data_IF_025874752865
#
_entry.id   IF_025874752865
#
_cell.length_a   1.000
_cell.length_b   1.000
_cell.length_c   1.000
_cell.angle_alpha   90.00
_cell.angle_beta   90.00
_cell.angle_gamma   90.00
#
_symmetry.space_group_name_H-M   'P 1'
#
loop_
_entity.id
_entity.type
_entity.pdbx_description
1 polymer ?
#
# COMPACT_ATOMS: atom_id res chain seq x y z
N UNK A 1 -6.57 6.91 11.41
CA UNK A 1 -6.95 8.49 10.91
C UNK A 1 -8.77 8.27 10.74
N UNK A 2 -9.19 9.27 11.36
CA UNK A 2 -10.62 9.55 11.62
C UNK A 2 -11.43 9.17 10.51
N UNK A 3 -12.65 8.42 10.42
CA UNK A 3 -13.29 7.73 10.09
C UNK A 3 -14.39 9.15 9.14
N UNK A 4 -14.34 10.67 9.71
CA UNK A 4 -15.02 11.81 9.18
C UNK A 4 -14.36 11.97 7.96
N UNK A 5 -13.05 12.09 8.23
CA UNK A 5 -11.54 12.26 7.01
C UNK A 5 -11.95 11.50 5.92
N UNK A 6 -12.35 10.09 6.14
CA UNK A 6 -12.05 9.22 4.64
C UNK A 6 -13.33 9.58 4.03
N UNK A 7 -14.48 9.42 5.09
CA UNK A 7 -15.99 9.90 4.26
C UNK A 7 -16.09 11.35 3.24
N UNK A 8 -15.16 12.26 3.86
CA UNK A 8 -14.95 13.68 2.55
C UNK A 8 -14.11 13.22 1.71
N UNK A 9 -13.16 11.93 1.53
CA UNK A 9 -12.93 11.78 0.15
C UNK A 9 -13.40 10.73 -0.65
N UNK A 10 -13.97 10.35 -0.80
CA UNK A 10 -15.23 9.89 -1.36
C UNK A 10 -16.45 10.34 -2.15
N UNK A 11 -16.86 11.18 -0.67
CA UNK A 11 -18.17 12.26 -1.40
C UNK A 11 -17.55 13.58 -2.22
N UNK A 12 -16.64 14.28 -2.18
CA UNK A 12 -16.17 14.86 -2.99
C UNK A 12 -15.86 14.95 -4.06
N UNK A 13 -16.33 15.36 -5.24
CA UNK A 13 -15.99 15.99 -6.71
C UNK A 13 -14.43 16.51 -6.88
N UNK A 14 -13.16 15.59 -7.76
CA UNK A 14 -12.27 16.47 -8.36
C UNK A 14 -12.68 17.17 -9.42
N UNK A 15 -12.24 18.83 -10.22
CA UNK A 15 -12.70 18.59 -11.46
C UNK A 15 -11.55 18.36 -12.30
N UNK A 16 -11.63 17.28 -13.03
CA UNK A 16 -10.48 16.76 -14.05
C UNK A 16 -10.47 17.12 -14.98
N UNK A 17 -11.12 18.54 -15.41
CA UNK A 17 -11.33 19.57 -16.65
C UNK A 17 -9.89 20.50 -16.55
N UNK A 18 -9.61 20.60 -15.32
CA UNK A 18 -8.61 21.37 -14.98
C UNK A 18 -6.71 20.98 -15.75
N UNK A 19 -6.55 22.22 -16.83
CA UNK A 19 -5.37 21.69 -17.40
C UNK A 19 -4.11 21.60 -16.80
N UNK A 20 -4.38 22.21 -15.31
CA UNK A 20 -3.20 23.15 -14.84
C UNK A 20 -2.33 21.78 -13.59
N UNK A 21 -2.86 20.80 -13.80
CA UNK A 21 -2.13 19.37 -13.11
C UNK A 21 -2.86 19.43 -11.72
N UNK A 22 -3.01 20.45 -11.07
CA UNK A 22 -3.22 20.49 -9.55
C UNK A 22 -5.13 19.70 -9.63
N UNK A 23 -5.57 19.14 -8.69
CA UNK A 23 -6.73 18.63 -7.65
C UNK A 23 -7.19 19.76 -7.60
N UNK A 24 -8.11 20.09 -8.12
CA UNK A 24 -9.33 21.22 -7.73
C UNK A 24 -10.88 20.11 -6.99
N UNK A 25 -10.80 20.58 -5.77
CA UNK A 25 -11.47 20.26 -4.80
C UNK A 25 -13.43 20.49 -5.27
N UNK A 26 -14.03 20.43 -5.78
CA UNK A 26 -15.36 20.73 -5.24
C UNK A 26 -16.18 20.83 -4.03
N UNK A 27 -17.04 21.38 -3.82
CA UNK A 27 -18.06 22.05 -2.75
C UNK A 27 -19.08 20.51 -3.19
N UNK A 28 -19.51 20.36 -4.37
CA UNK A 28 -20.73 19.33 -4.68
C UNK A 28 -20.33 17.71 -4.03
N UNK A 29 -21.47 17.27 -3.77
CA UNK A 29 -21.42 16.19 -3.01
C UNK A 29 -21.90 15.06 -4.65
N UNK A 30 -20.67 13.76 -4.58
CA UNK A 30 -20.96 12.83 -4.84
C UNK A 30 -22.54 11.76 -4.74
N UNK A 31 -22.88 11.63 -5.83
CA UNK A 31 -24.38 10.74 -5.59
C UNK A 31 -23.85 9.19 -4.58
N UNK A 32 -24.72 8.77 -4.14
CA UNK A 32 -24.08 7.53 -3.43
C UNK A 32 -23.69 6.27 -4.14
N UNK A 33 -22.39 5.79 -3.36
CA UNK A 33 -21.54 4.75 -4.67
C UNK A 33 -23.01 3.55 -5.08
N UNK A 34 -22.71 3.04 -6.46
CA UNK A 34 -23.79 2.48 -7.25
C UNK A 34 -24.11 1.26 -6.73
N UNK A 35 -25.05 0.54 -6.78
CA UNK A 35 -25.85 -1.29 -6.38
C UNK A 35 -25.07 -1.06 -4.70
N UNK A 36 -25.45 0.29 -4.22
CA UNK A 36 -25.62 0.04 -2.46
C UNK A 36 -24.21 -0.17 -1.95
N UNK A 37 -23.40 -0.25 -2.69
CA UNK A 37 -21.58 -0.90 -1.90
C UNK A 37 -21.83 0.11 -1.44
N UNK A 38 -20.51 -0.34 -0.04
CA UNK A 38 -20.12 0.32 1.19
C UNK A 38 -18.61 0.54 0.65
N UNK A 39 -18.06 2.03 0.62
CA UNK A 39 -16.63 2.07 0.05
C UNK A 39 -16.05 1.64 1.52
N UNK A 40 -14.62 0.97 1.41
CA UNK A 40 -13.97 0.25 2.29
C UNK A 40 -12.66 1.16 2.15
N UNK A 41 -12.11 1.67 3.40
CA UNK A 41 -10.51 1.81 2.74
C UNK A 41 -9.84 0.82 2.92
N UNK A 42 -8.88 1.20 1.68
CA UNK A 42 -7.37 0.40 2.02
C UNK A 42 -6.13 1.09 1.72
N UNK A 43 -5.70 0.41 0.68
CA UNK A 43 -4.01 1.41 0.20
C UNK A 43 -4.12 0.96 -1.40
N UNK A 44 -3.10 1.91 -2.11
CA UNK A 44 -2.94 2.11 -3.38
C UNK A 44 -2.01 0.64 -3.39
N UNK A 45 -1.11 0.03 -2.78
CA UNK A 45 -0.95 -1.16 -3.18
C UNK A 45 -1.26 -2.42 -2.50
N UNK A 46 -1.69 -3.07 -3.90
CA UNK A 46 -2.34 -4.36 -3.69
C UNK A 46 -1.89 -5.79 -4.26
N UNK A 47 -2.61 -6.76 -3.75
CA UNK A 47 -1.76 -8.07 -4.08
C UNK A 47 -3.17 -8.92 -4.86
N UNK A 48 -3.47 -9.24 -5.93
CA UNK A 48 -4.60 -9.51 -6.55
C UNK A 48 -4.33 -11.21 -7.41
N UNK A 49 -5.14 -12.05 -7.40
CA UNK A 49 -5.11 -12.96 -8.33
C UNK A 49 -5.47 -12.84 -9.59
N UNK A 50 -5.10 -13.23 -10.39
CA UNK A 50 -5.59 -13.36 -12.00
C UNK A 50 -6.85 -13.01 -12.38
N UNK A 51 -7.36 -14.00 -11.42
CA UNK A 51 -9.10 -14.41 -11.35
C UNK A 51 -9.91 -13.39 -10.59
N UNK A 52 -9.54 -12.51 -9.98
CA UNK A 52 -9.95 -11.04 -9.07
C UNK A 52 -9.80 -9.73 -10.32
N UNK A 53 -8.64 -9.56 -11.32
CA UNK A 53 -8.38 -8.87 -12.31
C UNK A 53 -9.33 -8.69 -12.81
N UNK A 54 -9.66 -10.47 -13.66
CA UNK A 54 -10.18 -10.69 -14.98
C UNK A 54 -11.57 -10.31 -15.02
N UNK A 55 -11.95 -10.76 -13.65
CA UNK A 55 -13.60 -10.22 -13.04
C UNK A 55 -13.74 -9.31 -12.82
N UNK A 56 -12.83 -7.80 -11.92
CA UNK A 56 -12.54 -6.44 -11.90
C UNK A 56 -12.87 -5.90 -13.19
N UNK A 57 -12.23 -6.39 -14.44
CA UNK A 57 -12.47 -5.79 -15.55
C UNK A 57 -13.79 -6.32 -16.62
N UNK A 58 -14.69 -7.61 -16.25
CA UNK A 58 -15.57 -7.49 -17.19
C UNK A 58 -16.76 -7.57 -16.22
N UNK A 59 -17.18 -7.44 -14.59
CA UNK A 59 -17.82 -7.54 -13.80
C UNK A 59 -18.86 -6.09 -13.90
N UNK A 60 -19.94 -5.90 -14.00
CA UNK A 60 -20.51 -4.61 -14.44
C UNK A 60 -20.90 -3.90 -12.71
N UNK A 61 -20.42 -4.41 -11.72
CA UNK A 61 -20.44 -3.86 -10.29
C UNK A 61 -19.46 -3.09 -10.08
N UNK A 62 -17.93 -4.04 -10.76
CA UNK A 62 -16.65 -3.44 -10.37
C UNK A 62 -16.60 -2.24 -11.75
N UNK A 63 -16.89 -2.31 -12.85
CA UNK A 63 -16.67 -1.28 -13.75
C UNK A 63 -17.73 -0.23 -13.63
N UNK A 64 -19.01 -0.20 -12.85
CA UNK A 64 -19.35 1.09 -12.64
C UNK A 64 -18.76 2.03 -11.36
N UNK A 65 -18.67 0.90 -10.41
CA UNK A 65 -17.86 1.34 -9.15
C UNK A 65 -16.50 2.12 -9.73
N UNK A 66 -16.01 1.72 -10.99
CA UNK A 66 -15.05 1.99 -11.13
C UNK A 66 -15.02 3.55 -11.78
N UNK A 67 -16.02 3.63 -12.56
CA UNK A 67 -16.94 4.89 -13.49
C UNK A 67 -16.57 6.04 -11.91
N UNK A 68 -17.63 5.73 -11.20
CA UNK A 68 -17.87 5.95 -10.18
C UNK A 68 -16.88 7.04 -9.58
N UNK A 69 -15.68 5.96 -9.49
CA UNK A 69 -14.10 6.79 -8.28
C UNK A 69 -14.08 7.66 -9.26
N UNK A 70 -13.83 7.67 -10.75
CA UNK A 70 -12.85 8.44 -11.64
C UNK A 70 -12.69 9.72 -10.98
N UNK A 71 -13.49 10.31 -10.20
CA UNK A 71 -13.56 12.05 -10.01
C UNK A 71 -13.40 12.14 -8.70
N UNK A 72 -13.51 11.03 -7.42
CA UNK A 72 -12.78 11.21 -6.28
C UNK A 72 -11.46 11.30 -5.87
N UNK A 73 -11.30 11.87 -4.51
CA UNK A 73 -9.95 11.95 -4.10
C UNK A 73 -9.21 10.77 -3.73
N UNK A 74 -8.37 10.53 -4.58
CA UNK A 74 -7.33 9.07 -4.20
C UNK A 74 -7.92 7.47 -4.28
N UNK A 75 -8.56 7.33 -5.75
CA UNK A 75 -9.39 6.47 -5.65
C UNK A 75 -8.41 5.45 -5.49
N UNK A 76 -7.16 5.11 -6.00
CA UNK A 76 -6.28 4.03 -5.45
C UNK A 76 -6.41 3.52 -4.10
N UNK A 77 -6.67 4.57 -3.11
CA UNK A 77 -6.41 3.81 -1.69
C UNK A 77 -8.67 3.22 -1.50
N UNK A 78 -9.50 3.15 -1.80
CA UNK A 78 -10.69 2.96 -1.62
C UNK A 78 -11.33 2.06 -2.74
N UNK A 79 -10.91 2.15 -4.33
CA UNK A 79 -11.61 1.18 -5.15
C UNK A 79 -11.60 -0.07 -5.14
N UNK A 80 -9.98 -0.56 -4.99
CA UNK A 80 -9.56 -2.21 -4.65
C UNK A 80 -9.84 -2.58 -3.21
N UNK A 81 -9.69 -2.03 -2.22
CA UNK A 81 -10.18 -2.27 -0.85
C UNK A 81 -11.83 -3.07 -0.98
N UNK A 82 -12.73 -1.72 -1.72
CA UNK A 82 -14.55 -1.83 -1.84
C UNK A 82 -14.39 -3.00 -2.52
N UNK A 83 -14.08 -3.41 -3.56
CA UNK A 83 -14.25 -4.86 -4.43
C UNK A 83 -13.82 -5.94 -3.58
N UNK A 84 -12.57 -5.99 -2.46
CA UNK A 84 -12.15 -6.93 -2.26
C UNK A 84 -12.55 -7.29 -0.72
N UNK A 85 -13.82 -6.46 0.18
CA UNK A 85 -14.17 -6.50 0.98
C UNK A 85 -15.99 -7.00 0.85
N UNK A 86 -15.62 -8.79 0.80
CA UNK A 86 -17.21 -9.40 1.02
C UNK A 86 -17.57 -9.05 2.54
N UNK A 87 -16.83 -8.54 3.58
CA UNK A 87 -17.79 -8.77 4.75
C UNK A 87 -18.41 -7.19 4.97
N UNK A 88 -17.88 -6.03 4.07
CA UNK A 88 -19.29 -4.51 3.65
C UNK A 88 -20.11 -5.14 2.79
N UNK A 89 -19.82 -5.86 1.78
CA UNK A 89 -20.24 -6.24 0.45
C UNK A 89 -20.67 -7.70 0.04
N UNK A 90 -21.26 -8.31 0.60
CA UNK A 90 -21.68 -9.69 1.12
C UNK A 90 -22.33 -10.18 -0.66
N UNK A 91 -22.84 -9.16 -1.63
CA UNK A 91 -23.33 -9.27 -2.64
C UNK A 91 -22.25 -9.78 -4.14
N UNK A 92 -21.10 -9.00 -3.58
CA UNK A 92 -20.03 -9.51 -4.53
C UNK A 92 -19.59 -10.46 -4.74
N UNK A 93 -19.66 -10.76 -5.59
CA UNK A 93 -18.53 -12.37 -6.31
C UNK A 93 -17.52 -12.45 -6.38
N UNK A 94 -16.36 -11.08 -5.79
CA UNK A 94 -15.17 -11.42 -6.00
C UNK A 94 -14.70 -12.77 -5.78
N UNK A 95 -13.71 -12.62 -6.90
CA UNK A 95 -12.69 -14.22 -6.97
C UNK A 95 -11.52 -13.72 -5.54
N UNK A 96 -11.42 -14.51 -4.40
CA UNK A 96 -10.92 -14.46 -3.38
C UNK A 96 -10.88 -12.89 -2.97
N UNK A 97 -11.75 -12.81 -2.47
CA UNK A 97 -12.37 -11.41 -1.67
C UNK A 97 -12.38 -11.91 0.12
N UNK A 98 -12.10 -11.00 0.34
CA UNK A 98 -11.71 -10.36 2.18
C UNK A 98 -13.26 -10.93 2.77
N UNK A 99 -13.18 -12.23 3.75
CA UNK A 99 -14.32 -12.10 4.47
C UNK A 99 -14.56 -11.84 5.75
N UNK A 100 -13.23 -11.14 6.49
CA UNK A 100 -13.24 -10.66 7.79
C UNK A 100 -13.59 -8.99 7.77
N UNK A 101 -13.49 -8.58 8.95
CA UNK A 101 -13.64 -6.88 9.01
C UNK A 101 -12.57 -6.26 8.53
N UNK A 102 -12.98 -5.06 8.02
CA UNK A 102 -11.74 -4.54 7.06
C UNK A 102 -10.53 -4.00 7.78
N UNK A 103 -11.00 -3.27 9.08
CA UNK A 103 -9.60 -3.00 9.99
C UNK A 103 -8.65 -3.83 10.18
N UNK A 104 -8.88 -5.31 9.81
CA UNK A 104 -8.17 -6.43 10.34
C UNK A 104 -7.63 -7.30 8.89
N UNK A 105 -7.52 -6.62 8.27
CA UNK A 105 -7.47 -7.45 6.77
C UNK A 105 -5.42 -7.21 6.99
N UNK A 106 -5.30 -8.65 6.53
CA UNK A 106 -3.57 -8.88 6.82
C UNK A 106 -3.09 -8.21 5.50
N UNK A 107 -2.11 -7.81 5.41
CA UNK A 107 -1.25 -6.72 4.45
C UNK A 107 -0.22 -7.59 3.98
N UNK A 108 -0.05 -8.84 3.20
CA UNK A 108 1.46 -8.99 2.80
C UNK A 108 1.79 -8.35 1.52
N UNK A 109 1.14 -7.43 0.80
CA UNK A 109 1.82 -6.95 -0.34
C UNK A 109 3.06 -5.89 -0.29
N UNK A 110 2.54 -4.89 0.97
CA UNK A 110 3.87 -3.99 0.92
C UNK A 110 3.80 -3.34 2.55
N UNK A 111 4.83 -3.15 2.95
CA UNK A 111 5.24 -2.48 4.37
C UNK A 111 5.27 -1.18 4.14
N UNK A 112 4.71 -0.51 5.11
CA UNK A 112 4.97 0.95 5.14
C UNK A 112 5.11 1.64 6.72
N UNK A 113 6.29 1.87 6.68
CA UNK A 113 6.55 2.79 7.90
C UNK A 113 6.00 4.21 8.63
N UNK A 114 4.98 4.26 8.60
CA UNK A 114 4.07 5.49 9.05
C UNK A 114 4.39 5.65 10.39
N UNK A 115 4.42 7.00 10.13
CA UNK A 115 4.69 7.90 11.46
C UNK A 115 3.32 7.73 12.15
N UNK A 116 4.17 7.04 13.58
CA UNK A 116 2.76 7.12 14.41
C UNK A 116 3.15 7.59 15.97
N UNK A 117 2.52 7.60 16.74
CA UNK A 117 3.10 7.80 18.26
C UNK A 117 3.48 6.40 18.69
N UNK A 118 3.09 5.10 17.92
CA UNK A 118 3.22 3.76 18.72
C UNK A 118 3.97 3.26 17.86
N UNK A 119 4.79 3.76 16.61
CA UNK A 119 5.69 3.35 16.25
C UNK A 119 7.13 4.16 15.75
N UNK A 120 7.16 5.43 16.78
CA UNK A 120 8.55 6.74 16.46
C UNK A 120 9.63 5.68 16.18
N UNK A 121 9.87 4.85 17.13
CA UNK A 121 11.13 3.81 16.99
C UNK A 121 11.52 3.17 15.90
N UNK A 122 10.60 2.86 15.16
CA UNK A 122 10.97 2.34 13.54
C UNK A 122 11.68 2.84 12.25
N UNK A 123 11.98 4.13 12.52
CA UNK A 123 12.68 4.51 11.75
C UNK A 123 13.79 5.36 12.18
N UNK A 124 14.57 4.59 12.48
CA UNK A 124 16.00 4.45 13.30
C UNK A 124 17.14 5.33 12.90
N UNK A 125 17.32 5.09 11.76
CA UNK A 125 18.27 5.69 10.71
C UNK A 125 17.91 6.30 9.32
N UNK A 126 16.46 5.91 9.08
CA UNK A 126 15.62 6.93 8.27
C UNK A 126 15.13 8.07 8.51
N UNK A 127 14.19 8.34 7.33
CA UNK A 127 13.88 9.98 7.46
C UNK A 127 12.20 9.80 6.90
N UNK A 128 11.52 10.91 8.01
CA UNK A 128 10.02 10.76 7.74
C UNK A 128 9.92 11.85 6.27
N UNK A 129 9.51 11.22 5.48
CA UNK A 129 9.14 12.42 4.44
C UNK A 129 7.52 12.20 3.82
N UNK A 130 6.41 13.22 4.14
CA UNK A 130 5.34 12.98 4.04
C UNK A 130 4.94 11.64 5.32
N UNK A 131 4.99 12.06 6.12
CA UNK A 131 5.01 10.75 6.94
C UNK A 131 5.16 9.44 7.28
N UNK A 132 6.18 9.01 5.66
CA UNK A 132 6.26 8.07 5.70
C UNK A 132 7.93 8.00 5.48
N UNK A 133 8.36 6.34 6.35
CA UNK A 133 9.63 6.36 7.03
C UNK A 133 10.22 6.01 5.55
N UNK A 134 11.51 6.47 5.21
CA UNK A 134 12.65 6.45 4.04
C UNK A 134 14.08 5.78 4.82
N UNK A 135 13.30 4.70 4.84
CA UNK A 135 14.53 3.21 5.37
C UNK A 135 15.73 3.66 5.07
N UNK A 136 16.59 3.65 6.26
CA UNK A 136 18.11 3.86 6.48
C UNK A 136 18.49 2.10 6.77
N UNK A 137 19.83 1.81 6.82
CA UNK A 137 20.65 0.81 6.75
C UNK A 137 20.19 -0.08 8.28
N UNK A 138 19.89 1.05 9.46
CA UNK A 138 19.42 0.74 11.03
C UNK A 138 17.93 -0.13 10.88
N UNK A 139 17.38 0.48 9.94
CA UNK A 139 15.45 -0.16 9.89
C UNK A 139 15.70 -1.56 8.66
N UNK A 140 16.83 -1.94 8.27
CA UNK A 140 16.68 -3.34 7.91
C UNK A 140 16.34 -4.61 8.71
N UNK A 141 17.03 -4.77 9.96
CA UNK A 141 16.87 -5.62 10.31
C UNK A 141 14.93 -5.67 10.97
N UNK A 142 14.52 -4.93 11.37
CA UNK A 142 12.78 -4.69 11.64
C UNK A 142 12.32 -5.17 10.13
N UNK A 143 12.86 -5.11 8.63
CA UNK A 143 12.08 -5.55 7.40
C UNK A 143 12.27 -6.73 7.41
N UNK A 144 13.10 -7.74 7.59
CA UNK A 144 13.78 -8.73 7.45
C UNK A 144 12.45 -9.60 8.50
N UNK A 145 12.15 -9.31 9.45
CA UNK A 145 10.86 -9.81 10.18
C UNK A 145 9.60 -9.94 9.95
N UNK A 146 9.33 -8.57 9.17
CA UNK A 146 8.18 -9.06 8.12
C UNK A 146 7.77 -9.80 6.99
N UNK A 147 6.16 -9.48 6.99
CA UNK A 147 5.68 -11.22 6.26
C UNK A 147 5.33 -10.46 4.79
N UNK A 148 5.85 -8.86 4.60
CA UNK A 148 5.16 -8.20 3.52
C UNK A 148 6.63 -8.56 2.23
N UNK A 149 6.61 -8.81 1.13
CA UNK A 149 7.19 -8.92 -0.01
C UNK A 149 7.78 -7.64 -0.61
N UNK A 150 7.61 -6.62 -0.11
CA UNK A 150 7.90 -5.53 -0.84
C UNK A 150 7.88 -4.22 0.73
N UNK A 151 9.20 -3.17 0.83
CA UNK A 151 8.97 -2.37 1.29
C UNK A 151 8.88 -0.93 0.61
N UNK A 152 8.29 0.03 1.72
CA UNK A 152 8.28 1.40 0.88
C UNK A 152 8.77 2.38 2.14
N UNK A 153 9.57 3.47 2.10
CA UNK A 153 10.29 3.41 0.79
C UNK A 153 12.02 3.73 1.32
N UNK A 154 12.30 3.41 -0.04
CA UNK A 154 13.88 3.69 -0.16
C UNK A 154 14.51 4.76 -1.21
N UNK A 155 15.71 5.54 -0.58
CA UNK A 155 16.12 6.88 -1.43
C UNK A 155 17.76 6.37 -1.44
N UNK A 156 17.68 5.84 -2.23
CA UNK A 156 19.35 6.02 -3.04
C UNK A 156 20.07 7.04 -2.92
N UNK A 157 20.30 8.73 -2.88
CA UNK A 157 20.41 9.48 -2.19
C UNK A 157 20.97 9.30 -1.31
N UNK A 158 19.39 9.27 0.09
CA UNK A 158 19.08 9.27 1.11
C UNK A 158 20.42 8.10 2.34
N UNK A 159 20.26 7.04 1.67
CA UNK A 159 21.22 5.99 1.89
C UNK A 159 21.30 4.67 1.21
N UNK A 160 22.37 5.23 0.27
CA UNK A 160 22.99 4.07 -0.60
C UNK A 160 23.06 2.17 0.21
N UNK A 161 23.43 2.81 1.43
CA UNK A 161 23.93 1.46 1.69
C UNK A 161 22.76 0.81 2.35
N UNK A 162 21.77 1.06 2.64
CA UNK A 162 20.49 0.17 2.71
C UNK A 162 19.97 -0.34 1.87
N UNK A 163 19.70 -0.06 0.37
CA UNK A 163 19.47 -0.17 -0.94
C UNK A 163 20.34 -1.88 -1.11
N UNK A 164 21.71 -0.96 -0.85
CA UNK A 164 22.64 -2.14 -1.60
C UNK A 164 22.68 -3.39 -0.56
N UNK A 165 22.52 -3.51 1.00
CA UNK A 165 22.38 -4.53 1.52
C UNK A 165 20.99 -5.19 1.09
N UNK A 166 19.83 -4.30 0.78
CA UNK A 166 19.11 -5.29 0.49
C UNK A 166 18.90 -5.99 -0.73
N UNK A 167 19.48 -5.79 -2.29
CA UNK A 167 20.37 -6.00 -2.78
C UNK A 167 20.98 -7.33 -2.86
N UNK A 168 21.85 -7.11 -1.95
CA UNK A 168 22.72 -8.64 -1.81
C UNK A 168 21.89 -9.31 -0.76
N UNK A 169 21.48 -9.38 -0.12
CA UNK A 169 20.05 -10.06 1.06
C UNK A 169 19.20 -10.73 0.14
N UNK A 170 18.92 -10.15 -0.65
CA UNK A 170 17.82 -10.58 -2.25
C UNK A 170 18.56 -11.62 -2.75
N UNK A 171 19.88 -11.29 -3.14
CA UNK A 171 20.68 -11.88 -4.62
C UNK A 171 21.09 -13.11 -3.58
N UNK A 172 21.43 -12.75 -2.59
CA UNK A 172 22.20 -14.35 -1.40
C UNK A 172 21.16 -15.21 -0.78
N UNK A 173 19.97 -14.90 -0.61
CA UNK A 173 18.58 -15.47 -0.65
C UNK A 173 17.97 -16.53 -1.89
N UNK A 174 18.43 -15.86 -2.90
CA UNK A 174 18.45 -16.10 -4.20
C UNK A 174 18.99 -17.33 -4.56
N UNK A 175 20.55 -17.06 -4.41
CA UNK A 175 21.28 -17.48 -5.28
C UNK A 175 21.87 -18.61 -4.47
N UNK A 176 21.92 -18.75 -2.99
CA UNK A 176 22.57 -19.69 -1.91
C UNK A 176 21.60 -21.04 -2.21
N UNK A 177 20.59 -21.17 -2.69
CA UNK A 177 19.89 -21.81 -3.07
C UNK A 177 20.78 -22.84 -4.71
N UNK A 178 21.83 -22.35 -5.34
CA UNK A 178 22.60 -22.32 -6.00
C UNK A 178 24.55 -22.51 -6.02
N UNK A 179 24.42 -22.83 -4.61
CA UNK A 179 25.52 -22.97 -3.92
C UNK A 179 27.00 -22.20 -4.08
N UNK A 180 26.88 -20.92 -3.78
CA UNK A 180 27.80 -20.05 -4.17
C UNK A 180 27.97 -19.12 -3.00
N UNK A 181 28.34 -19.57 -1.69
CA UNK A 181 28.85 -19.05 -0.41
C UNK A 181 29.30 -17.50 -0.84
N UNK A 182 29.27 -16.37 -0.59
CA UNK A 182 29.40 -15.06 -0.39
C UNK A 182 28.58 -14.36 1.22
N UNK A 183 30.20 -14.28 1.55
CA UNK A 183 29.83 -13.34 3.13
C UNK A 183 29.36 -12.12 2.96
N UNK A 184 27.89 -11.99 3.44
CA UNK A 184 26.81 -10.81 3.09
C UNK A 184 27.08 -9.55 3.54
N UNK A 185 27.72 -8.46 3.18
CA UNK A 185 27.78 -7.08 3.92
C UNK A 185 26.85 -6.94 4.80
N UNK A 186 25.65 -7.45 4.93
CA UNK A 186 24.93 -6.62 5.46
C UNK A 186 25.59 -7.41 7.32
N UNK A 187 26.04 -8.50 7.04
CA UNK A 187 26.89 -8.82 8.31
C UNK A 187 28.25 -8.12 8.66
N UNK A 188 28.94 -7.44 7.55
CA UNK A 188 30.00 -6.64 8.06
C UNK A 188 29.47 -5.65 8.91
N UNK A 189 28.29 -5.03 8.30
CA UNK A 189 28.10 -3.54 9.06
C UNK A 189 27.50 -4.21 10.05
N UNK A 190 26.96 -4.87 10.41
CA UNK A 190 26.56 -5.32 11.75
C UNK A 190 27.46 -5.66 12.67
N UNK A 191 28.85 -6.00 12.69
CA UNK A 191 30.10 -6.25 13.28
C UNK A 191 30.79 -4.71 13.33
N UNK A 192 30.69 -3.59 13.03
CA UNK A 192 30.68 -2.29 13.25
C UNK A 192 30.50 -1.46 14.11
N UNK A 193 29.35 -1.96 15.19
CA UNK A 193 29.44 -1.48 16.23
C UNK A 193 28.86 -0.02 16.57
N UNK A 194 27.66 0.76 15.27
CA UNK A 194 27.53 1.95 15.37
C UNK A 194 25.86 1.44 16.23
#
# INVERSE_FOLDING_TARGET
MDRGRFKKRYYTYIDLRNKSGYIIHSNDHKDPPPHGLKITKGNAYNVFSRKFVEWALKDRIARDLLAWVQDTLTPDEHYWATLNNLFSNPSLKTPGGYKGHPDKRPSFGRYIGWSSPVHKDRCKAGRYIHNICTFGVLDLPVLWKRNEIIANKFDIQYDPIAYKCMEELILNNSVEKRGVSRRPLYRRIAQLGV
#
